data_IF_889280457377
#
_entry.id   IF_889280457377
#
_cell.length_a   1.000
_cell.length_b   1.000
_cell.length_c   1.000
_cell.angle_alpha   90.00
_cell.angle_beta   90.00
_cell.angle_gamma   90.00
#
_symmetry.space_group_name_H-M   'P 1'
#
loop_
_entity.id
_entity.type
_entity.pdbx_description
1 polymer ?
#
# COMPACT_ATOMS: atom_id res chain seq x y z
N UNK A 1 13.65 -9.60 -21.14
CA UNK A 1 13.07 -9.57 -19.55
C UNK A 1 11.51 -9.28 -19.93
N UNK A 2 11.02 -8.67 -20.13
CA UNK A 2 9.43 -8.02 -20.07
C UNK A 2 8.96 -9.23 -20.58
N UNK A 3 9.40 -9.56 -22.01
CA UNK A 3 8.06 -10.96 -22.38
C UNK A 3 8.01 -12.38 -21.85
N UNK A 4 9.38 -12.24 -21.26
CA UNK A 4 9.77 -14.01 -20.40
C UNK A 4 9.35 -13.57 -19.31
N UNK A 5 9.05 -12.21 -18.29
CA UNK A 5 8.36 -12.52 -17.07
C UNK A 5 7.25 -11.85 -16.58
N UNK A 6 6.45 -10.88 -17.63
CA UNK A 6 5.07 -10.57 -17.49
C UNK A 6 4.41 -11.57 -16.99
N UNK A 7 3.57 -12.01 -16.21
CA UNK A 7 2.58 -12.51 -15.29
C UNK A 7 1.35 -13.01 -16.14
N UNK A 8 0.77 -12.30 -17.07
CA UNK A 8 -0.34 -11.93 -18.31
C UNK A 8 0.01 -12.61 -19.56
N UNK A 9 1.22 -12.91 -19.66
CA UNK A 9 1.59 -13.27 -21.30
C UNK A 9 1.40 -14.85 -20.77
N UNK A 10 0.80 -15.49 -21.45
CA UNK A 10 0.44 -17.14 -21.60
C UNK A 10 1.95 -17.90 -22.51
N UNK A 11 2.27 -19.11 -21.67
CA UNK A 11 3.86 -19.35 -22.45
C UNK A 11 3.92 -19.96 -23.82
N UNK A 12 2.63 -19.65 -24.55
CA UNK A 12 2.53 -20.02 -25.86
C UNK A 12 3.06 -18.66 -26.51
N UNK A 13 3.10 -18.02 -26.15
CA UNK A 13 2.90 -16.68 -26.96
C UNK A 13 4.51 -15.95 -26.53
N UNK A 14 5.20 -16.50 -25.48
CA UNK A 14 6.66 -16.09 -24.57
C UNK A 14 7.58 -16.28 -26.08
N UNK A 15 8.07 -15.22 -26.56
CA UNK A 15 9.47 -15.50 -27.31
C UNK A 15 10.32 -16.48 -26.94
N UNK A 16 10.67 -17.22 -27.65
CA UNK A 16 11.64 -18.30 -27.98
C UNK A 16 13.08 -18.05 -28.37
N UNK A 17 13.80 -18.70 -27.13
CA UNK A 17 15.09 -18.14 -27.82
C UNK A 17 15.98 -18.39 -29.21
N UNK A 18 15.19 -19.10 -30.25
CA UNK A 18 14.94 -19.10 -31.59
C UNK A 18 14.49 -18.16 -32.39
N UNK A 19 13.69 -17.30 -31.70
CA UNK A 19 12.56 -15.96 -31.83
C UNK A 19 13.54 -14.98 -31.55
N UNK A 20 14.11 -14.98 -30.47
CA UNK A 20 14.72 -13.78 -29.94
C UNK A 20 16.62 -13.77 -30.62
N UNK A 21 16.94 -14.70 -30.88
CA UNK A 21 18.00 -14.44 -32.09
C UNK A 21 17.38 -14.45 -33.75
N UNK A 22 16.40 -14.24 -34.28
CA UNK A 22 15.74 -14.58 -35.57
C UNK A 22 15.21 -13.10 -35.39
N UNK A 23 14.94 -12.75 -34.53
CA UNK A 23 15.09 -11.28 -34.34
C UNK A 23 15.77 -10.44 -33.82
N UNK A 24 17.16 -10.16 -33.97
CA UNK A 24 18.21 -9.71 -33.83
C UNK A 24 19.17 -9.94 -35.25
N UNK A 25 18.50 -10.59 -36.02
CA UNK A 25 19.25 -10.67 -37.57
C UNK A 25 19.83 -9.82 -38.08
N UNK A 26 20.95 -9.53 -38.95
CA UNK A 26 21.72 -7.94 -39.56
C UNK A 26 21.60 -7.21 -38.68
N UNK A 27 21.64 -6.68 -37.17
CA UNK A 27 22.07 -5.66 -36.78
C UNK A 27 23.20 -5.25 -36.34
N UNK A 28 24.60 -6.28 -36.67
CA UNK A 28 25.60 -6.11 -36.71
C UNK A 28 26.07 -5.90 -37.83
N UNK A 29 26.17 -4.13 -38.41
CA UNK A 29 26.34 -3.57 -39.51
C UNK A 29 26.51 -4.61 -40.85
N UNK A 30 24.69 -4.76 -40.82
CA UNK A 30 24.27 -6.17 -41.92
C UNK A 30 24.63 -7.41 -41.68
N UNK A 31 25.65 -7.22 -40.15
CA UNK A 31 25.71 -8.56 -39.97
C UNK A 31 24.91 -9.65 -39.15
N UNK A 32 25.19 -10.88 -38.77
CA UNK A 32 24.79 -11.40 -37.49
C UNK A 32 25.68 -11.58 -36.23
N UNK A 33 25.20 -11.04 -35.34
CA UNK A 33 25.93 -11.20 -33.74
C UNK A 33 25.96 -12.67 -34.07
N UNK A 34 27.10 -13.00 -32.89
CA UNK A 34 27.17 -14.55 -32.41
C UNK A 34 26.23 -15.19 -31.86
N UNK A 35 25.78 -16.10 -31.97
CA UNK A 35 24.92 -16.94 -31.68
C UNK A 35 24.82 -17.13 -30.31
N UNK A 36 26.18 -17.92 -29.70
CA UNK A 36 26.58 -18.30 -28.31
C UNK A 36 26.15 -17.07 -27.49
N UNK A 37 26.69 -15.33 -28.25
CA UNK A 37 26.53 -14.41 -26.87
C UNK A 37 24.95 -14.12 -26.69
N UNK A 38 23.95 -14.18 -28.08
CA UNK A 38 22.69 -14.36 -28.05
C UNK A 38 22.22 -15.49 -27.30
N UNK A 39 22.29 -16.47 -27.11
CA UNK A 39 21.98 -17.48 -26.44
C UNK A 39 22.39 -17.68 -25.01
N UNK A 40 23.59 -16.89 -24.34
CA UNK A 40 23.85 -16.75 -23.10
C UNK A 40 23.18 -15.70 -22.63
N UNK A 41 23.02 -14.59 -23.03
CA UNK A 41 21.93 -14.09 -22.69
C UNK A 41 20.59 -13.88 -22.31
N UNK A 42 20.42 -14.61 -23.50
CA UNK A 42 18.56 -15.11 -23.56
C UNK A 42 18.23 -16.38 -21.97
N UNK A 43 19.58 -16.90 -22.03
CA UNK A 43 18.93 -18.00 -20.79
C UNK A 43 19.70 -17.10 -19.80
N UNK A 44 21.00 -16.58 -19.39
CA UNK A 44 20.86 -15.47 -17.87
C UNK A 44 19.58 -14.47 -17.68
N UNK A 45 18.82 -13.85 -18.92
CA UNK A 45 17.69 -13.41 -18.27
C UNK A 45 17.01 -14.32 -18.01
N UNK A 46 15.95 -15.44 -18.82
CA UNK A 46 15.04 -16.03 -18.59
C UNK A 46 15.86 -16.99 -17.13
N UNK A 47 16.73 -17.35 -16.43
CA UNK A 47 17.21 -17.55 -15.46
C UNK A 47 16.42 -16.51 -14.01
N UNK A 48 17.06 -15.64 -14.14
CA UNK A 48 17.39 -14.25 -13.75
C UNK A 48 16.27 -13.19 -14.30
N UNK A 49 15.34 -13.21 -13.60
CA UNK A 49 14.19 -11.86 -13.87
C UNK A 49 15.51 -10.13 -13.21
N UNK A 50 15.25 -9.20 -14.14
CA UNK A 50 15.70 -8.29 -13.91
C UNK A 50 14.65 -7.96 -12.74
N UNK A 51 15.06 -7.14 -11.66
CA UNK A 51 13.46 -6.81 -10.51
C UNK A 51 14.03 -5.50 -10.48
N UNK A 52 13.25 -4.72 -9.65
CA UNK A 52 13.73 -3.27 -9.88
C UNK A 52 13.76 -3.38 -7.97
N UNK A 53 15.07 -2.48 -7.73
CA UNK A 53 15.53 -2.45 -6.43
C UNK A 53 14.40 -1.78 -5.51
N UNK A 54 14.34 -2.31 -4.38
CA UNK A 54 13.29 -1.91 -3.49
C UNK A 54 13.30 -0.36 -3.13
N UNK A 55 12.40 0.83 -3.38
CA UNK A 55 11.72 1.64 -3.24
C UNK A 55 10.68 1.66 -2.00
N UNK A 56 10.25 2.88 -1.79
CA UNK A 56 8.95 3.16 -1.09
C UNK A 56 7.96 2.52 -1.33
N UNK A 57 7.15 2.92 -2.87
CA UNK A 57 6.83 2.32 -3.40
C UNK A 57 6.52 0.66 -3.35
N UNK A 58 7.43 -0.30 -2.60
CA UNK A 58 7.73 -1.10 -3.06
C UNK A 58 6.96 -1.46 -1.51
N UNK A 59 7.10 -0.72 -0.49
CA UNK A 59 6.62 -1.16 1.03
C UNK A 59 5.10 -1.05 0.90
N UNK A 60 4.65 0.08 -0.31
CA UNK A 60 2.94 0.21 -0.44
C UNK A 60 2.47 -0.86 -0.88
N UNK A 61 3.16 -1.66 -2.38
CA UNK A 61 2.72 -2.75 -2.64
C UNK A 61 2.44 -3.59 -1.80
N UNK A 62 3.64 -4.11 -0.65
CA UNK A 62 3.31 -4.85 0.40
C UNK A 62 2.12 -4.62 0.94
N UNK A 63 2.05 -3.54 1.55
CA UNK A 63 0.39 -2.83 2.64
C UNK A 63 -0.90 -3.39 1.41
N UNK A 64 -0.63 -2.94 0.18
CA UNK A 64 -1.89 -3.29 -0.47
C UNK A 64 -1.68 -4.99 -1.08
N UNK A 65 -1.09 -5.73 -1.04
CA UNK A 65 -1.17 -7.29 -1.02
C UNK A 65 -1.97 -7.79 -0.23
N UNK A 66 -1.73 -7.31 1.27
CA UNK A 66 -2.23 -7.80 2.02
C UNK A 66 -4.08 -7.03 2.68
N UNK A 67 -3.95 -6.22 2.39
CA UNK A 67 -5.65 -5.33 1.87
C UNK A 67 -6.75 -5.89 0.87
N UNK A 68 -7.55 -6.77 1.05
CA UNK A 68 -8.49 -7.42 0.54
C UNK A 68 -9.62 -6.89 0.39
N UNK A 69 -10.57 -6.87 -0.83
CA UNK A 69 -11.52 -6.10 -1.04
C UNK A 69 -12.17 -5.17 -1.78
N UNK A 70 -13.12 -4.70 -2.24
CA UNK A 70 -12.87 -3.65 -3.26
C UNK A 70 -12.34 -2.22 -2.85
N UNK A 71 -10.64 -2.07 -3.07
CA UNK A 71 -9.87 -1.04 -2.69
C UNK A 71 -9.02 0.23 -3.71
N UNK A 72 -9.15 0.93 -3.48
CA UNK A 72 -8.19 1.81 -4.29
C UNK A 72 -7.12 1.18 -4.63
N UNK A 73 -6.05 1.41 -5.90
CA UNK A 73 -5.14 1.34 -6.17
C UNK A 73 -4.01 2.45 -5.73
N UNK A 74 -3.35 1.86 -4.51
CA UNK A 74 -2.45 2.39 -3.51
C UNK A 74 -1.32 2.78 -3.95
N UNK A 75 -0.62 1.45 -4.71
CA UNK A 75 1.08 1.69 -5.18
C UNK A 75 1.18 2.59 -6.41
N UNK A 76 0.53 4.04 -5.81
CA UNK A 76 1.09 4.92 -6.60
C UNK A 76 2.73 5.81 -6.74
N UNK A 77 3.20 6.12 -7.69
CA UNK A 77 4.44 6.35 -7.65
C UNK A 77 5.01 7.66 -6.45
N UNK A 78 3.95 9.00 -6.51
CA UNK A 78 4.25 9.29 -5.39
C UNK A 78 4.05 8.87 -3.78
N UNK A 79 3.30 8.19 -3.76
CA UNK A 79 2.85 7.25 -2.45
C UNK A 79 3.56 6.72 -1.54
N UNK A 80 3.76 7.27 0.26
CA UNK A 80 4.73 6.68 1.10
C UNK A 80 4.03 6.40 2.07
N UNK A 81 4.24 4.86 2.67
CA UNK A 81 3.65 4.67 4.14
C UNK A 81 4.58 5.59 4.84
N UNK A 82 3.65 6.36 5.74
CA UNK A 82 4.04 7.40 6.78
C UNK A 82 4.08 6.56 8.08
N UNK A 83 3.47 5.70 8.39
CA UNK A 83 3.18 5.04 9.72
C UNK A 83 1.96 4.15 9.76
N UNK A 84 2.02 3.13 10.71
CA UNK A 84 0.84 2.31 10.92
C UNK A 84 0.57 2.51 12.38
N UNK A 85 -1.04 2.48 12.54
CA UNK A 85 -1.41 2.44 14.05
C UNK A 85 -2.83 1.64 13.99
N UNK A 86 -3.28 0.86 15.43
CA UNK A 86 -3.98 0.64 16.04
C UNK A 86 -4.77 1.59 16.40
N UNK A 87 -6.03 1.76 15.84
CA UNK A 87 -6.87 2.89 16.57
C UNK A 87 -8.50 1.99 16.84
N UNK A 88 -9.39 2.53 17.46
CA UNK A 88 -10.41 1.92 17.70
C UNK A 88 -11.74 3.12 17.13
N UNK A 89 -12.17 2.95 16.18
CA UNK A 89 -13.05 3.51 15.25
C UNK A 89 -14.77 3.85 16.59
N UNK A 90 -15.08 5.03 17.09
CA UNK A 90 -16.15 5.87 17.66
C UNK A 90 -17.27 5.66 17.12
N UNK A 91 -18.56 4.54 16.70
CA UNK A 91 -19.59 5.67 16.19
C UNK A 91 -20.74 6.32 16.92
N UNK A 92 -20.67 6.30 18.35
CA UNK A 92 -20.87 7.20 18.76
C UNK A 92 -20.26 7.14 20.38
N UNK A 93 -20.06 8.90 20.56
CA UNK A 93 -19.16 9.26 21.51
C UNK A 93 -19.82 8.82 22.92
N UNK A 94 -20.87 9.35 23.33
CA UNK A 94 -21.79 9.42 23.96
C UNK A 94 -22.20 8.04 24.97
N UNK A 95 -22.20 6.87 23.78
CA UNK A 95 -22.24 5.25 24.03
C UNK A 95 -20.96 4.84 24.43
N UNK A 96 -20.77 3.85 25.64
CA UNK A 96 -19.41 2.80 26.31
C UNK A 96 -19.83 1.91 25.18
N UNK A 97 -18.68 1.48 24.35
CA UNK A 97 -18.33 -0.15 23.91
C UNK A 97 -17.56 -0.29 24.90
N UNK A 98 -17.88 -1.97 24.20
CA UNK A 98 -17.11 -2.70 24.85
C UNK A 98 -15.69 -2.90 24.56
N UNK A 99 -14.19 -3.50 25.58
CA UNK A 99 -12.91 -3.16 24.68
C UNK A 99 -13.09 -4.11 23.75
N UNK A 100 -11.64 -3.54 22.62
CA UNK A 100 -11.73 -3.90 21.55
C UNK A 100 -12.67 -3.93 20.24
N UNK A 101 -13.80 -3.45 20.37
CA UNK A 101 -14.79 -3.57 19.71
C UNK A 101 -14.61 -2.08 18.51
N UNK A 102 -14.98 -2.27 17.42
CA UNK A 102 -14.52 -1.50 16.15
C UNK A 102 -12.80 -1.02 15.91
N UNK A 103 -12.16 -1.87 16.63
CA UNK A 103 -10.64 -2.45 16.18
C UNK A 103 -9.99 -2.05 14.87
N UNK A 104 -8.79 -0.70 14.63
CA UNK A 104 -8.69 -0.54 13.01
C UNK A 104 -7.58 -0.37 12.86
N UNK A 105 -7.04 -1.17 12.11
CA UNK A 105 -5.69 -0.95 11.54
C UNK A 105 -5.52 -0.23 10.61
N UNK A 106 -5.09 1.19 11.03
CA UNK A 106 -4.92 2.17 10.31
C UNK A 106 -3.77 2.64 9.45
N UNK A 107 -3.38 3.12 8.59
CA UNK A 107 -2.41 2.89 7.57
C UNK A 107 -2.44 4.48 6.87
N UNK A 108 -1.27 5.19 7.56
CA UNK A 108 -1.12 6.60 7.03
C UNK A 108 -0.21 6.41 5.99
N UNK A 109 -0.29 6.67 4.55
CA UNK A 109 0.24 7.68 3.84
C UNK A 109 0.50 9.24 3.17
N UNK A 110 1.55 9.91 2.67
CA UNK A 110 2.06 10.78 2.69
C UNK A 110 0.67 11.87 2.15
N UNK A 111 -0.24 11.31 1.45
CA UNK A 111 -1.71 11.68 0.86
C UNK A 111 -2.63 11.00 1.48
N UNK A 112 -3.16 10.07 1.96
CA UNK A 112 -4.27 9.57 2.02
C UNK A 112 -3.80 9.07 3.56
N UNK A 113 -5.43 8.16 4.02
CA UNK A 113 -5.54 7.99 5.40
C UNK A 113 -6.38 6.48 4.75
N UNK A 114 -5.80 5.26 5.30
CA UNK A 114 -6.25 4.03 4.63
C UNK A 114 -7.27 3.23 5.93
N UNK A 115 -8.01 3.02 6.02
CA UNK A 115 -8.69 2.45 7.12
C UNK A 115 -9.29 0.86 6.96
N UNK A 116 -8.67 -0.22 7.71
CA UNK A 116 -8.99 -1.81 7.92
C UNK A 116 -9.62 -1.90 8.83
N UNK A 117 -9.96 -3.62 8.81
CA UNK A 117 -10.01 -4.73 9.62
C UNK A 117 -9.06 -5.49 9.90
N UNK A 118 -8.95 -6.25 10.68
CA UNK A 118 -7.85 -7.62 10.49
C UNK A 118 -8.68 -9.07 10.17
N UNK A 119 -8.59 -9.30 8.72
CA UNK A 119 -10.01 -10.62 8.60
C UNK A 119 -9.42 -11.79 9.28
N UNK A 120 -8.54 -12.23 8.51
CA UNK A 120 -7.13 -13.57 9.45
C UNK A 120 -5.72 -12.90 9.70
N UNK A 121 -5.57 -13.36 10.95
CA UNK A 121 -4.31 -13.55 11.48
C UNK A 121 -3.81 -15.02 11.61
N UNK A 122 -2.35 -15.06 11.00
CA UNK A 122 -1.50 -16.45 10.75
C UNK A 122 -0.21 -16.24 11.58
N UNK A 123 0.54 -17.22 11.97
CA UNK A 123 1.54 -17.00 12.88
C UNK A 123 2.27 -15.88 12.26
N UNK A 124 3.40 -15.98 10.64
CA UNK A 124 3.58 -15.22 9.80
C UNK A 124 2.83 -13.95 9.06
N UNK A 125 1.38 -14.07 9.32
CA UNK A 125 1.18 -13.44 7.79
C UNK A 125 -0.11 -12.96 8.51
N UNK A 126 -0.78 -11.08 8.13
CA UNK A 126 -1.99 -10.69 8.63
C UNK A 126 -2.53 -10.62 7.57
N UNK A 127 -3.75 -10.72 7.05
CA UNK A 127 -4.41 -9.83 5.96
C UNK A 127 -6.15 -9.07 6.21
N UNK A 128 -6.02 -7.94 5.87
CA UNK A 128 -7.03 -6.84 6.27
C UNK A 128 -8.14 -7.25 5.64
N UNK A 129 -9.43 -6.59 5.58
CA UNK A 129 -10.61 -5.95 5.01
C UNK A 129 -10.65 -4.73 4.77
N UNK A 130 -10.76 -4.00 3.43
CA UNK A 130 -10.72 -2.68 3.73
C UNK A 130 -12.20 -2.01 3.92
N UNK A 131 -12.02 -1.01 4.68
CA UNK A 131 -13.23 -0.10 5.22
C UNK A 131 -13.72 1.00 4.25
N UNK A 132 -12.56 1.82 4.42
CA UNK A 132 -12.95 2.90 4.02
C UNK A 132 -10.98 3.95 3.82
N UNK A 133 -11.45 4.84 2.68
CA UNK A 133 -9.88 5.92 3.05
C UNK A 133 -10.59 7.21 2.43
N UNK A 134 -9.78 8.60 3.01
CA UNK A 134 -10.02 9.20 3.16
C UNK A 134 -8.42 10.50 2.90
N UNK A 135 -8.71 11.22 1.84
CA UNK A 135 -7.41 11.65 1.11
C UNK A 135 -7.19 13.01 2.55
N UNK A 136 -5.77 13.09 2.18
CA UNK A 136 -5.88 14.33 3.65
C UNK A 136 -5.81 15.72 3.15
N UNK A 137 -5.67 15.61 2.14
CA UNK A 137 -6.27 17.48 1.58
C UNK A 137 -7.22 18.35 1.91
N UNK A 138 -7.38 18.69 2.91
CA UNK A 138 -8.77 19.58 3.42
C UNK A 138 -9.05 18.73 4.65
N UNK A 139 -8.16 17.91 4.95
CA UNK A 139 -8.38 17.37 6.84
C UNK A 139 -8.17 18.10 7.46
N UNK A 140 -9.14 18.17 8.70
CA UNK A 140 -8.93 18.80 10.17
C UNK A 140 -8.54 17.97 11.42
N UNK A 141 -7.98 17.54 11.98
CA UNK A 141 -7.43 16.73 13.02
C UNK A 141 -8.00 17.66 14.39
N UNK A 142 -8.87 16.96 15.21
CA UNK A 142 -9.13 17.55 16.86
C UNK A 142 -9.08 16.81 17.74
N UNK A 143 -8.41 17.00 18.51
CA UNK A 143 -8.86 15.98 19.75
C UNK A 143 -9.44 16.22 20.57
N UNK A 144 -10.13 15.07 21.63
CA UNK A 144 -10.35 15.03 22.67
C UNK A 144 -10.64 14.11 23.73
N UNK A 145 -11.40 14.52 24.55
CA UNK A 145 -11.72 13.65 25.44
C UNK A 145 -12.74 13.54 26.58
N UNK A 146 -13.14 12.26 26.72
CA UNK A 146 -14.57 11.99 27.33
C UNK A 146 -14.46 11.13 28.50
N UNK A 147 -14.80 10.64 28.58
CA UNK A 147 -15.25 9.41 30.34
C UNK A 147 -15.07 8.12 29.61
N UNK A 148 -15.46 7.94 28.70
CA UNK A 148 -15.04 6.62 28.24
C UNK A 148 -13.82 6.32 26.81
N UNK A 149 -13.87 7.25 26.52
CA UNK A 149 -12.70 7.88 25.29
C UNK A 149 -11.18 8.76 25.58
N UNK A 150 -10.78 8.53 26.80
CA UNK A 150 -9.66 9.18 26.68
C UNK A 150 -8.75 9.97 25.96
N UNK A 151 -8.61 9.16 24.88
CA UNK A 151 -7.16 9.58 23.75
C UNK A 151 -8.30 9.39 22.03
N UNK A 152 -9.03 10.59 22.47
CA UNK A 152 -10.07 11.09 21.57
C UNK A 152 -9.21 11.56 20.07
N UNK A 153 -9.99 11.34 18.92
CA UNK A 153 -9.00 12.25 17.38
C UNK A 153 -10.20 12.03 17.07
N UNK A 154 -11.09 12.88 16.20
CA UNK A 154 -11.78 12.80 15.21
C UNK A 154 -11.33 13.93 13.73
N UNK A 155 -11.54 13.44 12.61
CA UNK A 155 -11.02 13.12 11.52
C UNK A 155 -12.37 14.35 10.76
N UNK A 156 -12.17 15.17 10.09
CA UNK A 156 -13.29 15.92 9.71
C UNK A 156 -13.06 17.03 8.31
N UNK A 157 -13.61 17.41 7.60
CA UNK A 157 -13.58 18.05 6.56
C UNK A 157 -13.57 19.25 6.58
N UNK A 158 -12.47 20.43 6.33
CA UNK A 158 -12.22 22.09 6.62
C UNK A 158 -13.55 22.71 5.92
N UNK A 159 -13.94 22.38 4.87
CA UNK A 159 -14.98 23.18 4.27
C UNK A 159 -16.06 23.09 4.82
N UNK A 160 -17.02 21.98 5.11
CA UNK A 160 -18.41 22.23 5.55
C UNK A 160 -18.36 21.76 7.05
N UNK A 161 -16.82 20.99 7.94
CA UNK A 161 -16.98 20.95 9.16
C UNK A 161 -17.25 19.35 9.52
N UNK A 162 -17.74 19.02 8.22
CA UNK A 162 -18.35 17.09 8.04
C UNK A 162 -17.67 16.24 9.00
N UNK A 163 -17.69 15.46 9.64
CA UNK A 163 -16.90 14.82 10.53
C UNK A 163 -16.88 13.15 9.58
N UNK A 164 -15.89 13.18 9.40
CA UNK A 164 -15.62 11.58 8.47
C UNK A 164 -15.01 10.83 9.45
N UNK A 165 -14.56 10.47 10.62
CA UNK A 165 -14.23 9.49 11.08
C UNK A 165 -13.96 9.58 12.71
N UNK A 166 -13.90 8.86 13.74
CA UNK A 166 -13.92 9.17 15.35
C UNK A 166 -13.15 8.12 15.64
N UNK A 167 -12.21 8.24 16.51
CA UNK A 167 -11.45 7.22 17.26
C UNK A 167 -10.78 7.26 18.84
N UNK A 168 -11.12 6.30 19.03
CA UNK A 168 -10.34 6.49 19.69
C UNK A 168 -8.81 5.44 20.09
N UNK A 169 -7.53 6.59 20.76
CA UNK A 169 -6.28 5.43 20.53
C UNK A 169 -6.45 4.50 22.01
N UNK A 170 -5.03 3.98 21.68
CA UNK A 170 -4.62 2.55 22.96
C UNK A 170 -4.23 3.97 24.01
N UNK A 171 -3.61 4.56 23.91
CA UNK A 171 -2.64 5.62 25.04
C UNK A 171 -2.63 6.82 24.68
N UNK A 172 -1.81 7.53 25.17
CA UNK A 172 -1.82 9.38 24.93
C UNK A 172 -0.54 8.63 23.49
N UNK A 173 0.70 8.23 24.04
CA UNK A 173 1.51 7.69 23.20
C UNK A 173 1.05 7.35 21.86
N UNK A 174 0.30 6.95 21.57
CA UNK A 174 -0.09 6.13 20.47
C UNK A 174 -0.76 7.57 19.65
N UNK A 175 -1.72 8.11 20.82
CA UNK A 175 -2.48 9.71 20.32
C UNK A 175 -1.14 10.66 19.25
N UNK A 176 -0.78 10.85 20.60
CA UNK A 176 0.04 11.72 20.33
C UNK A 176 1.28 11.28 18.85
N UNK A 177 2.07 10.38 18.89
CA UNK A 177 2.65 9.85 17.27
C UNK A 177 1.51 9.95 16.27
N UNK A 178 0.62 9.71 16.11
CA UNK A 178 -0.22 9.04 15.14
C UNK A 178 -0.64 10.67 14.65
N UNK A 179 -1.13 11.38 15.53
CA UNK A 179 -1.75 12.99 15.23
C UNK A 179 -0.44 13.87 14.96
N UNK A 180 0.84 13.89 15.62
CA UNK A 180 1.81 14.52 14.93
C UNK A 180 2.34 13.69 13.28
N UNK A 181 2.31 12.68 12.73
CA UNK A 181 2.65 12.53 11.46
C UNK A 181 1.41 12.72 10.52
N UNK A 182 0.04 12.70 11.41
CA UNK A 182 -0.99 13.05 10.44
C UNK A 182 -0.90 14.88 9.67
N UNK A 183 -0.50 15.43 11.26
CA UNK A 183 -0.60 16.92 11.15
C UNK A 183 0.40 17.21 10.17
N UNK A 184 1.71 16.58 10.51
CA UNK A 184 2.93 16.90 8.91
C UNK A 184 2.45 15.64 7.70
N UNK A 185 2.00 15.46 7.51
CA UNK A 185 1.45 14.93 5.99
C UNK A 185 -0.02 15.90 5.64
N UNK A 186 -0.60 16.55 6.70
CA UNK A 186 -1.12 17.34 5.77
C UNK A 186 -0.90 18.85 5.66
N UNK A 187 0.21 18.85 5.95
CA UNK A 187 0.60 20.15 5.85
C UNK A 187 1.13 20.77 4.58
#
# INVERSE_FOLDING_TARGET
NTDLHTPNLKPERRMRMEDFIKNLRGIDDCGDIDRDILVGIYERVKENEFKPGSDHVSQVMKVQATIVGKKPNMALPHRRLVCYCRLYEIPDILKKERPGVHQREVFLFNDLLVVTKILSKKKNSVTYTFRQSFPLCGMVVTLFEVPHYPYGIRLSQRVDGKVLVTFNARNEHDRYKFVEDLRESIS
#
